data_IF_566029272939
#
_entry.id   IF_566029272939
#
_cell.length_a   1.000
_cell.length_b   1.000
_cell.length_c   1.000
_cell.angle_alpha   90.00
_cell.angle_beta   90.00
_cell.angle_gamma   90.00
#
_symmetry.space_group_name_H-M   'P 1'
#
loop_
_entity.id
_entity.type
_entity.pdbx_description
1 polymer ?
#
# COMPACT_ATOMS: atom_id res chain seq x y z
N UNK A 1 -11.19 -18.73 34.53
CA UNK A 1 -11.47 -18.72 33.51
C UNK A 1 -10.02 -18.97 32.72
N UNK A 2 -9.87 -20.71 32.22
CA UNK A 2 -8.36 -21.09 31.38
C UNK A 2 -8.39 -20.23 30.54
N UNK A 3 -7.05 -19.57 30.16
CA UNK A 3 -6.22 -19.06 29.22
C UNK A 3 -6.47 -20.16 28.01
N UNK A 4 -6.93 -20.36 26.65
CA UNK A 4 -6.64 -20.66 25.85
C UNK A 4 -5.90 -20.45 24.93
N UNK A 5 -4.22 -20.25 25.45
CA UNK A 5 -3.30 -19.90 24.79
C UNK A 5 -3.44 -21.15 23.55
N UNK A 6 -3.88 -21.47 22.45
CA UNK A 6 -3.76 -22.12 20.92
C UNK A 6 -2.35 -21.90 21.61
N UNK A 7 -1.73 -22.93 21.26
CA UNK A 7 -0.45 -22.72 20.74
C UNK A 7 -0.44 -23.10 19.34
N UNK A 8 0.11 -21.54 18.42
CA UNK A 8 -0.21 -21.21 17.32
C UNK A 8 1.31 -21.49 16.70
N UNK A 9 1.30 -22.88 16.22
CA UNK A 9 2.42 -23.45 15.27
C UNK A 9 2.84 -22.20 14.30
N UNK A 10 3.71 -21.72 14.58
CA UNK A 10 4.74 -20.91 13.23
C UNK A 10 5.02 -21.73 12.59
N UNK A 11 4.61 -21.72 11.12
CA UNK A 11 4.97 -22.65 9.88
C UNK A 11 6.33 -22.14 9.24
N UNK A 12 6.36 -20.88 9.48
CA UNK A 12 7.54 -20.15 8.66
C UNK A 12 8.89 -20.02 9.57
N UNK A 13 9.94 -19.96 8.91
CA UNK A 13 11.09 -20.05 9.86
C UNK A 13 11.27 -18.25 10.09
N UNK A 14 12.23 -17.91 11.16
CA UNK A 14 12.20 -16.56 11.44
C UNK A 14 13.95 -16.51 11.67
N UNK A 15 13.97 -14.75 11.09
CA UNK A 15 15.34 -14.00 10.40
C UNK A 15 15.73 -14.73 9.37
N UNK A 16 14.67 -14.96 8.55
CA UNK A 16 15.20 -15.17 7.15
C UNK A 16 14.02 -14.43 5.91
N UNK A 17 14.47 -13.87 4.88
CA UNK A 17 13.71 -12.92 3.77
C UNK A 17 13.19 -13.94 2.93
N UNK A 18 12.20 -14.49 2.93
CA UNK A 18 11.56 -15.96 1.84
C UNK A 18 10.57 -15.49 0.82
N UNK A 19 11.21 -16.38 -0.13
CA UNK A 19 10.04 -15.84 -1.35
C UNK A 19 8.94 -17.20 -1.41
N UNK A 20 8.30 -16.65 -1.53
CA UNK A 20 6.81 -17.22 -1.64
C UNK A 20 5.41 -17.21 -2.87
N UNK A 21 4.95 -18.81 -3.03
CA UNK A 21 4.01 -18.56 -4.47
C UNK A 21 2.60 -18.51 -3.67
N UNK A 22 1.69 -17.49 -4.24
CA UNK A 22 0.68 -17.86 -3.79
C UNK A 22 0.08 -18.90 -4.81
N UNK A 23 -0.42 -19.61 -4.46
CA UNK A 23 -1.06 -21.01 -5.64
C UNK A 23 -2.20 -20.53 -5.83
N UNK A 24 -2.43 -19.31 -6.49
CA UNK A 24 -4.10 -18.90 -6.52
C UNK A 24 -4.19 -18.37 -8.23
N UNK A 25 -5.23 -17.85 -8.35
CA UNK A 25 -5.51 -17.39 -9.90
C UNK A 25 -5.79 -15.73 -9.65
N UNK A 26 -4.45 -15.16 -10.44
CA UNK A 26 -3.52 -15.56 -11.30
C UNK A 26 -2.36 -16.16 -9.82
N UNK A 27 -1.71 -17.03 -10.25
CA UNK A 27 -0.07 -17.32 -9.37
C UNK A 27 0.76 -16.52 -9.33
N UNK A 28 0.68 -16.27 -8.37
CA UNK A 28 1.84 -14.51 -7.53
C UNK A 28 2.90 -14.80 -6.71
N UNK A 29 3.57 -14.03 -6.55
CA UNK A 29 4.36 -13.84 -5.72
C UNK A 29 4.88 -13.33 -4.93
N UNK A 30 5.15 -13.09 -3.29
CA UNK A 30 5.39 -12.24 -2.44
C UNK A 30 6.65 -12.90 -1.95
N UNK A 31 7.01 -11.71 -0.68
CA UNK A 31 8.19 -11.87 0.03
C UNK A 31 7.57 -11.66 1.21
N UNK A 32 8.58 -12.56 1.91
CA UNK A 32 8.07 -12.55 3.77
C UNK A 32 8.57 -12.34 4.70
N UNK A 33 9.34 -11.76 5.75
CA UNK A 33 10.18 -11.60 6.54
C UNK A 33 9.83 -12.11 8.21
N UNK A 34 9.76 -12.63 8.76
CA UNK A 34 9.29 -12.99 10.06
C UNK A 34 10.27 -12.73 10.60
N UNK A 35 10.44 -11.55 11.98
CA UNK A 35 11.60 -11.20 13.19
C UNK A 35 11.85 -12.41 13.54
N UNK A 36 13.39 -12.65 14.41
CA UNK A 36 13.50 -13.84 15.24
C UNK A 36 12.93 -13.47 16.66
N UNK A 37 12.34 -12.31 17.29
CA UNK A 37 11.67 -11.79 18.22
C UNK A 37 9.77 -11.79 17.96
N UNK A 38 9.75 -12.08 17.16
CA UNK A 38 8.20 -11.96 16.59
C UNK A 38 7.48 -13.00 17.35
N UNK A 39 5.88 -12.33 17.62
CA UNK A 39 4.98 -12.79 18.73
C UNK A 39 3.59 -13.17 17.92
N UNK A 40 2.95 -13.46 18.36
CA UNK A 40 1.39 -13.64 17.77
C UNK A 40 0.98 -11.76 17.51
N UNK A 41 1.16 -11.25 18.07
CA UNK A 41 0.58 -9.44 18.30
C UNK A 41 1.69 -8.61 17.81
N UNK A 42 2.87 -9.12 16.70
CA UNK A 42 3.62 -8.28 16.01
C UNK A 42 3.19 -7.70 14.46
N UNK A 43 3.53 -6.54 14.69
CA UNK A 43 2.49 -5.56 13.78
C UNK A 43 2.95 -6.27 11.98
N UNK A 44 2.61 -6.31 10.96
CA UNK A 44 2.77 -6.44 10.20
C UNK A 44 2.79 -4.66 9.06
N UNK A 45 3.98 -4.73 8.61
CA UNK A 45 4.49 -4.17 7.39
C UNK A 45 4.48 -4.48 5.95
N UNK A 46 3.32 -3.83 5.35
CA UNK A 46 3.28 -4.59 3.61
C UNK A 46 4.20 -2.89 3.26
N UNK A 47 5.01 -3.56 2.54
CA UNK A 47 6.34 -2.97 1.66
C UNK A 47 5.45 -3.17 0.08
N UNK A 48 5.78 -2.06 -0.68
CA UNK A 48 4.81 -1.93 -1.98
C UNK A 48 6.12 -1.26 -2.69
N UNK A 49 6.62 -1.82 -3.45
CA UNK A 49 7.75 -1.89 -4.37
C UNK A 49 7.68 -0.40 -5.87
N UNK A 50 8.08 -0.09 -6.42
CA UNK A 50 8.06 0.86 -7.71
C UNK A 50 7.53 0.55 -8.89
N UNK A 51 7.83 1.21 -9.53
CA UNK A 51 7.14 0.99 -11.25
C UNK A 51 7.40 -0.47 -11.79
N UNK A 52 8.91 -0.55 -11.85
CA UNK A 52 8.80 -1.90 -11.99
C UNK A 52 9.27 -2.97 -11.06
N UNK A 53 8.92 -4.33 -11.07
CA UNK A 53 9.18 -4.83 -9.89
C UNK A 53 10.76 -5.61 -9.98
N UNK A 54 11.80 -5.12 -10.76
CA UNK A 54 13.18 -5.02 -10.32
C UNK A 54 14.27 -4.21 -8.82
N UNK A 55 13.16 -3.38 -8.35
CA UNK A 55 13.37 -2.90 -6.81
C UNK A 55 12.66 -3.77 -5.50
N UNK A 56 11.82 -4.85 -6.17
CA UNK A 56 10.81 -5.31 -5.19
C UNK A 56 12.16 -5.73 -3.97
N UNK A 57 12.75 -6.96 -4.45
CA UNK A 57 13.67 -7.81 -3.78
C UNK A 57 14.41 -6.94 -2.85
N UNK A 58 15.03 -5.79 -3.69
CA UNK A 58 16.14 -4.70 -2.72
C UNK A 58 15.14 -3.89 -1.49
N UNK A 59 14.35 -3.50 -1.65
CA UNK A 59 13.17 -2.62 -1.48
C UNK A 59 13.30 -3.52 0.13
N UNK A 60 12.50 -4.72 -0.05
CA UNK A 60 12.76 -5.59 1.25
C UNK A 60 13.27 -5.89 2.02
N UNK A 61 14.81 -6.26 1.29
CA UNK A 61 15.98 -6.52 2.25
C UNK A 61 16.32 -5.08 2.55
N UNK A 62 16.29 -3.90 2.15
CA UNK A 62 16.67 -3.07 2.87
C UNK A 62 15.96 -2.46 3.98
N UNK A 63 14.55 -3.15 4.22
CA UNK A 63 13.57 -2.92 5.44
C UNK A 63 13.65 -4.35 6.54
N UNK A 64 14.41 -5.21 5.95
CA UNK A 64 15.03 -6.00 7.46
C UNK A 64 15.24 -5.50 8.52
N UNK A 65 16.65 -5.37 8.36
CA UNK A 65 17.22 -4.54 9.71
C UNK A 65 16.45 -4.02 10.56
N UNK A 66 15.39 -2.63 9.85
CA UNK A 66 14.15 -2.23 10.72
C UNK A 66 13.38 -3.23 11.33
N UNK A 67 12.87 -4.22 10.88
CA UNK A 67 12.02 -5.29 10.65
C UNK A 67 12.11 -5.78 12.00
N UNK A 68 13.47 -6.52 11.84
CA UNK A 68 13.76 -7.04 13.16
C UNK A 68 14.24 -6.56 14.24
N UNK A 69 15.20 -5.25 14.08
CA UNK A 69 14.95 -4.29 15.64
C UNK A 69 13.24 -4.43 16.28
N UNK A 70 12.36 -3.78 15.23
CA UNK A 70 11.23 -3.47 16.09
C UNK A 70 10.62 -4.41 15.98
N UNK A 71 10.70 -5.93 15.64
CA UNK A 71 9.88 -7.34 15.99
C UNK A 71 8.50 -7.11 15.14
N UNK A 72 8.96 -6.32 13.84
CA UNK A 72 7.40 -5.83 12.82
C UNK A 72 7.96 -7.39 11.71
N UNK A 73 6.96 -8.04 11.47
CA UNK A 73 6.28 -8.52 10.27
C UNK A 73 6.79 -8.17 8.69
N UNK A 74 7.54 -8.33 7.98
CA UNK A 74 7.62 -7.64 6.86
C UNK A 74 6.57 -8.80 5.94
N UNK A 75 5.60 -8.03 4.90
CA UNK A 75 5.63 -9.01 3.88
C UNK A 75 5.15 -7.56 2.29
N UNK A 76 5.86 -8.08 1.43
CA UNK A 76 6.02 -7.44 0.05
C UNK A 76 5.28 -8.28 -1.00
N UNK A 77 4.03 -7.90 -1.10
CA UNK A 77 3.49 -8.32 -3.02
C UNK A 77 4.69 -8.06 -3.70
N UNK A 78 4.26 -9.22 -4.67
CA UNK A 78 5.36 -8.71 -6.31
C UNK A 78 4.20 -8.67 -7.11
N UNK A 79 4.36 -7.57 -7.57
CA UNK A 79 3.27 -6.53 -8.56
C UNK A 79 4.31 -6.77 -9.93
N UNK A 80 4.07 -8.20 -10.81
CA UNK A 80 4.68 -8.17 -11.59
C UNK A 80 4.01 -7.60 -12.80
N UNK A 81 5.10 -7.01 -13.64
CA UNK A 81 4.35 -6.31 -15.21
C UNK A 81 3.35 -6.81 -16.20
N UNK A 82 3.38 -8.32 -16.34
CA UNK A 82 2.61 -8.88 -17.24
C UNK A 82 0.72 -8.88 -16.44
N UNK A 83 1.11 -9.37 -15.59
CA UNK A 83 -0.54 -9.32 -14.53
C UNK A 83 -0.66 -8.29 -14.14
N UNK A 84 0.22 -7.51 -12.94
CA UNK A 84 -0.56 -6.60 -12.42
C UNK A 84 -0.23 -4.95 -13.00
N UNK A 85 -0.25 -4.50 -14.11
CA UNK A 85 -0.03 -3.79 -15.11
C UNK A 85 -0.73 -2.44 -14.69
N UNK A 86 -1.29 -2.65 -13.72
CA UNK A 86 -2.31 -1.36 -13.42
C UNK A 86 -2.28 -1.34 -11.73
N UNK A 87 -1.47 -2.00 -10.69
CA UNK A 87 -1.44 -2.31 -9.50
C UNK A 87 -1.12 -1.06 -8.82
N UNK A 88 -1.19 0.26 -9.33
CA UNK A 88 -0.62 1.27 -8.55
C UNK A 88 -2.35 2.38 -8.56
N UNK A 89 -3.19 1.55 -9.10
CA UNK A 89 -4.60 1.93 -9.53
C UNK A 89 -5.51 0.59 -9.14
N UNK A 90 -5.04 -0.22 -8.16
CA UNK A 90 -5.44 -1.23 -7.84
C UNK A 90 -5.67 -2.38 -8.55
N UNK A 91 -5.56 -2.32 -9.35
CA UNK A 91 -6.19 -3.13 -10.88
C UNK A 91 -7.23 -2.91 -11.31
N UNK A 92 -7.32 -1.69 -12.18
CA UNK A 92 -9.01 -1.90 -12.75
C UNK A 92 -8.92 -2.65 -13.45
N UNK A 93 -10.93 -2.67 -13.86
CA UNK A 93 -11.17 -4.25 -14.96
C UNK A 93 -10.45 -3.59 -16.25
N UNK A 94 -10.25 -4.72 -16.86
CA UNK A 94 -9.39 -4.34 -18.23
C UNK A 94 -7.81 -3.91 -18.58
N UNK A 95 -7.54 -3.64 -17.37
CA UNK A 95 -6.03 -2.59 -16.93
C UNK A 95 -5.12 -4.21 -16.28
N UNK A 96 -5.38 -5.07 -16.29
CA UNK A 96 -4.50 -6.59 -14.85
C UNK A 96 -5.42 -6.51 -13.96
N UNK A 97 -5.12 -8.00 -13.22
CA UNK A 97 -5.31 -8.36 -12.07
C UNK A 97 -5.63 -7.28 -10.79
N UNK A 98 -6.90 -7.79 -9.77
CA UNK A 98 -6.88 -6.77 -9.01
C UNK A 98 -5.86 -7.17 -7.96
N UNK A 99 -4.97 -6.80 -8.08
CA UNK A 99 -3.45 -5.94 -7.12
C UNK A 99 -3.97 -5.94 -5.60
N UNK A 100 -5.01 -5.33 -4.81
CA UNK A 100 -5.62 -4.93 -3.76
C UNK A 100 -6.20 -6.71 -3.25
N UNK A 101 -7.00 -7.44 -3.98
CA UNK A 101 -7.42 -8.55 -4.11
C UNK A 101 -6.01 -9.79 -3.63
N UNK A 102 -5.26 -9.31 -4.80
CA UNK A 102 -3.97 -10.11 -4.37
C UNK A 102 -3.67 -9.63 -2.49
N UNK A 103 -2.32 -8.50 -2.61
CA UNK A 103 -2.75 -8.47 -0.87
C UNK A 103 -3.36 -8.79 0.09
N UNK A 104 -4.98 -8.58 -0.21
CA UNK A 104 -5.59 -9.34 0.45
C UNK A 104 -5.45 -10.85 1.30
N UNK A 105 -5.22 -11.93 -0.06
CA UNK A 105 -4.76 -13.22 -0.18
C UNK A 105 -3.54 -13.58 0.87
N UNK A 106 -2.53 -12.72 0.47
CA UNK A 106 -0.75 -12.46 0.87
C UNK A 106 -1.51 -12.36 2.74
N UNK A 107 -2.20 -11.50 2.80
CA UNK A 107 -2.31 -11.07 4.56
C UNK A 107 -2.93 -12.23 5.06
N UNK A 108 -4.29 -12.78 4.64
CA UNK A 108 -4.89 -14.42 5.31
C UNK A 108 -4.08 -14.89 4.94
N UNK A 109 -2.74 -15.75 4.16
CA UNK A 109 -1.70 -16.82 3.87
C UNK A 109 -0.93 -16.51 4.99
N UNK A 110 -0.50 -15.06 5.43
CA UNK A 110 0.57 -15.08 6.53
C UNK A 110 -0.24 -15.01 7.71
N UNK A 111 -1.29 -14.85 8.10
CA UNK A 111 -2.20 -14.59 9.18
C UNK A 111 -2.27 -16.28 9.84
N UNK A 112 -2.63 -16.94 8.39
CA UNK A 112 -2.77 -18.60 8.21
C UNK A 112 -1.48 -19.04 9.25
N UNK A 113 -0.14 -18.52 8.46
CA UNK A 113 1.12 -19.49 8.84
C UNK A 113 1.61 -18.92 10.18
N UNK A 114 1.41 -17.81 10.94
CA UNK A 114 1.83 -16.91 11.85
C UNK A 114 0.65 -16.70 12.58
N UNK A 115 -0.10 -16.74 12.73
CA UNK A 115 -1.11 -16.46 13.63
C UNK A 115 -1.31 -14.93 13.67
N UNK A 116 -0.39 -13.99 13.08
CA UNK A 116 -0.35 -12.94 13.44
C UNK A 116 -1.46 -12.25 13.16
N UNK A 117 -1.91 -10.74 14.01
CA UNK A 117 -3.07 -9.33 13.27
C UNK A 117 -2.68 -9.10 11.95
N UNK A 118 -3.50 -9.78 11.07
CA UNK A 118 -3.65 -8.96 9.65
C UNK A 118 -4.69 -7.96 9.28
N UNK A 119 -5.35 -8.05 9.81
CA UNK A 119 -6.48 -7.32 9.88
C UNK A 119 -6.29 -5.79 9.83
N UNK A 120 -5.64 -5.18 10.59
CA UNK A 120 -4.60 -4.14 10.53
C UNK A 120 -3.21 -3.56 10.36
N UNK A 121 -2.51 -3.20 8.75
CA UNK A 121 -1.10 -3.28 8.79
C UNK A 121 -1.02 -1.38 8.26
N UNK A 122 0.51 -1.52 8.60
CA UNK A 122 1.00 -1.05 8.39
C UNK A 122 1.72 -0.72 6.57
N UNK A 123 1.56 0.27 6.21
CA UNK A 123 2.10 0.35 4.87
C UNK A 123 3.24 1.04 3.97
N UNK A 124 4.04 0.96 3.34
CA UNK A 124 5.16 1.86 3.20
C UNK A 124 4.93 1.49 1.70
N UNK A 125 5.28 2.45 0.64
CA UNK A 125 5.12 2.38 -0.94
C UNK A 125 6.18 3.35 -1.18
N UNK A 126 6.89 2.85 -2.36
CA UNK A 126 7.72 4.18 -3.11
C UNK A 126 8.16 3.91 -4.49
N UNK A 127 8.09 4.38 -5.50
CA UNK A 127 7.42 5.54 -6.16
C UNK A 127 6.00 5.15 -6.63
N UNK A 128 6.19 4.15 -7.46
CA UNK A 128 5.02 3.57 -7.79
C UNK A 128 4.10 3.18 -6.75
N UNK A 129 4.73 1.98 -5.63
CA UNK A 129 4.13 1.71 -4.52
C UNK A 129 3.41 2.66 -3.74
N UNK A 130 3.76 3.56 -3.74
CA UNK A 130 2.65 4.89 -2.89
C UNK A 130 1.90 5.58 -3.85
N UNK A 131 1.93 5.05 -4.67
CA UNK A 131 0.60 5.25 -5.71
C UNK A 131 -0.40 4.43 -5.07
N UNK A 132 -0.09 2.88 -5.40
CA UNK A 132 -0.94 1.95 -4.46
C UNK A 132 -1.43 1.80 -3.22
N UNK A 133 -0.53 2.58 -2.12
CA UNK A 133 -0.38 2.81 -0.96
C UNK A 133 -1.54 3.22 -0.08
N UNK A 134 -1.34 4.96 -0.98
CA UNK A 134 -2.82 5.85 -0.66
C UNK A 134 -3.83 5.66 -1.01
N UNK A 135 -3.88 5.02 -2.49
CA UNK A 135 -5.79 4.19 -2.77
C UNK A 135 -5.93 3.19 -2.07
N UNK A 136 -5.38 2.51 -1.92
CA UNK A 136 -5.38 1.33 -0.75
C UNK A 136 -6.12 2.12 0.45
N UNK A 137 -5.48 3.14 1.23
CA UNK A 137 -5.89 3.22 2.25
C UNK A 137 -7.11 3.94 2.35
N UNK A 138 -7.14 4.74 0.95
CA UNK A 138 -8.59 5.37 0.94
C UNK A 138 -9.25 4.43 0.43
N UNK A 139 -9.44 3.25 0.27
CA UNK A 139 -10.61 2.12 -0.84
C UNK A 139 -10.68 1.22 0.64
N UNK A 140 -9.58 0.80 1.59
CA UNK A 140 -9.82 -0.38 2.50
C UNK A 140 -9.36 0.52 4.07
N UNK A 141 -9.49 1.87 4.54
CA UNK A 141 -9.09 2.61 5.97
C UNK A 141 -9.39 1.50 7.14
N UNK A 142 -10.48 0.69 6.92
CA UNK A 142 -10.47 -0.25 8.06
C UNK A 142 -9.56 -1.56 8.37
N UNK A 143 -8.57 -1.59 7.18
CA UNK A 143 -7.55 -2.16 7.20
C UNK A 143 -5.95 -2.08 7.22
N UNK A 144 -5.82 -0.32 7.47
CA UNK A 144 -5.02 0.37 7.49
C UNK A 144 -4.81 1.04 9.25
N UNK A 145 -3.50 0.48 10.13
CA UNK A 145 -3.73 1.39 10.97
C UNK A 145 -2.44 2.76 10.56
N UNK A 146 -1.39 2.73 9.62
CA UNK A 146 -1.10 3.83 9.07
C UNK A 146 -0.56 3.91 7.71
N UNK A 147 0.47 4.65 6.91
CA UNK A 147 1.00 4.20 5.82
C UNK A 147 1.83 5.62 5.79
N UNK A 148 3.14 5.08 4.75
CA UNK A 148 4.20 6.33 4.73
C UNK A 148 3.99 5.97 3.30
N UNK A 149 3.56 7.13 2.35
CA UNK A 149 3.48 7.74 0.63
C UNK A 149 4.49 8.53 0.98
N UNK A 150 5.54 7.54 0.04
CA UNK A 150 6.96 7.87 -0.86
C UNK A 150 7.42 8.30 -2.45
N UNK A 151 7.56 9.34 -2.68
CA UNK A 151 7.57 10.27 -3.79
C UNK A 151 7.17 9.76 -4.55
N UNK A 152 5.20 9.61 -4.91
CA UNK A 152 4.36 9.63 -5.23
C UNK A 152 4.34 9.94 -6.62
N UNK A 153 4.14 9.25 -7.87
CA UNK A 153 4.23 10.25 -9.31
C UNK A 153 2.57 11.27 -9.23
N UNK A 154 1.49 10.90 -8.85
CA UNK A 154 0.38 11.13 -8.74
C UNK A 154 -0.38 10.46 -7.78
N UNK A 155 -1.96 11.78 -7.14
CA UNK A 155 -2.73 10.87 -6.57
C UNK A 155 -3.88 10.93 -6.79
N UNK A 156 -4.76 10.14 -6.01
CA UNK A 156 -6.18 10.17 -5.80
C UNK A 156 -6.81 11.44 -5.12
N UNK A 157 -7.46 12.35 -5.65
CA UNK A 157 -7.51 13.35 -4.39
C UNK A 157 -9.27 13.17 -3.89
N UNK A 158 -8.95 13.40 -2.79
CA UNK A 158 -10.66 13.11 -1.84
C UNK A 158 -11.56 14.40 -2.30
N UNK A 159 -11.95 13.92 -3.63
CA UNK A 159 -12.98 14.95 -4.84
C UNK A 159 -13.74 13.99 -4.83
N UNK A 160 -15.40 13.85 -4.66
CA UNK A 160 -16.47 13.11 -4.96
C UNK A 160 -16.88 13.24 -6.15
N UNK A 161 -16.38 14.61 -6.61
CA UNK A 161 -17.02 15.13 -8.01
C UNK A 161 -16.13 14.10 -9.05
N UNK A 162 -14.60 14.00 -8.78
CA UNK A 162 -14.19 13.40 -10.05
C UNK A 162 -14.17 11.67 -9.69
N UNK A 163 -13.93 11.35 -10.56
CA UNK A 163 -14.27 9.91 -10.98
C UNK A 163 -13.09 9.69 -10.58
N UNK A 164 -12.90 8.26 -9.75
CA UNK A 164 -11.80 7.16 -9.91
C UNK A 164 -10.45 7.24 -10.87
N UNK A 165 -9.39 7.35 -10.92
CA UNK A 165 -8.50 6.86 -10.32
C UNK A 165 -7.97 8.76 -9.82
N UNK A 166 -9.03 9.58 -10.41
CA UNK A 166 -8.45 10.91 -10.12
C UNK A 166 -8.86 11.90 -8.61
N UNK A 167 -10.20 11.24 -8.75
CA UNK A 167 -11.16 11.70 -7.24
C UNK A 167 -11.58 9.93 -6.93
N UNK A 168 -12.98 10.20 -5.68
CA UNK A 168 -13.67 9.20 -5.23
C UNK A 168 -14.53 8.86 -5.32
N UNK A 169 -15.28 9.59 -6.71
CA UNK A 169 -16.19 9.21 -7.36
C UNK A 169 -15.90 7.98 -7.65
N UNK A 170 -17.21 6.67 -7.43
CA UNK A 170 -17.32 5.43 -7.83
C UNK A 170 -17.06 5.36 -9.36
N UNK A 171 -16.00 4.04 -9.84
CA UNK A 171 -16.03 3.16 -11.21
C UNK A 171 -16.20 2.11 -10.95
N UNK A 172 -16.98 2.09 -12.12
CA UNK A 172 -17.25 0.56 -12.70
C UNK A 172 -15.70 -0.36 -13.21
N UNK A 173 -14.89 0.27 -13.17
CA UNK A 173 -13.44 -0.45 -13.44
C UNK A 173 -12.93 -0.68 -12.13
N UNK A 174 -13.22 -0.35 -10.62
CA UNK A 174 -13.26 -0.62 -9.74
C UNK A 174 -14.14 -1.37 -8.88
N UNK A 175 -14.58 -2.28 -9.14
CA UNK A 175 -16.17 -2.82 -8.51
C UNK A 175 -15.73 -2.81 -7.18
N UNK A 176 -16.37 -3.16 -6.21
CA UNK A 176 -16.80 -3.40 -5.18
C UNK A 176 -16.06 -2.25 -3.82
N UNK A 177 -15.57 -1.03 -4.67
CA UNK A 177 -14.19 -0.82 -3.60
C UNK A 177 -15.54 0.90 -4.16
N UNK A 178 -15.73 1.51 -2.51
CA UNK A 178 -16.49 2.37 -1.87
C UNK A 178 -15.22 3.18 -1.14
N UNK A 179 -15.56 4.55 -1.35
CA UNK A 179 -14.38 5.37 -0.87
C UNK A 179 -15.33 5.96 0.57
N UNK A 180 -15.13 6.21 1.44
CA UNK A 180 -15.74 6.78 3.07
C UNK A 180 -14.37 7.53 3.06
N UNK A 181 -15.15 9.47 3.45
CA UNK A 181 -13.85 10.24 3.50
C UNK A 181 -13.80 10.36 5.32
N UNK A 182 -14.76 10.02 6.21
CA UNK A 182 -14.75 9.95 7.89
C UNK A 182 -13.79 8.53 8.39
N UNK A 183 -13.80 7.74 7.20
CA UNK A 183 -13.20 6.44 7.42
C UNK A 183 -11.45 7.13 7.44
N UNK A 184 -11.25 7.15 6.08
CA UNK A 184 -9.71 6.97 5.20
C UNK A 184 -9.20 8.79 5.54
N UNK A 185 -9.92 9.31 6.13
CA UNK A 185 -9.32 10.83 6.85
C UNK A 185 -8.96 10.51 8.02
N UNK A 186 -9.19 9.64 8.93
CA UNK A 186 -8.30 9.23 10.30
C UNK A 186 -7.49 8.62 10.53
N UNK A 187 -6.91 7.82 9.34
CA UNK A 187 -5.54 6.77 8.96
C UNK A 187 -4.55 7.92 9.04
N UNK A 188 -3.20 8.07 9.98
CA UNK A 188 -2.36 8.60 9.81
C UNK A 188 -1.50 8.24 8.53
N UNK A 189 -1.37 9.28 8.10
CA UNK A 189 -0.14 9.37 6.85
C UNK A 189 1.08 10.22 6.82
N UNK A 190 2.04 9.59 6.53
CA UNK A 190 3.34 10.34 6.38
C UNK A 190 4.02 10.51 4.64
N UNK A 191 3.50 11.85 4.05
CA UNK A 191 4.12 11.57 2.69
C UNK A 191 5.67 12.36 2.93
N UNK A 192 6.29 11.28 1.91
CA UNK A 192 7.80 11.70 1.98
C UNK A 192 8.18 12.09 0.34
N UNK A 193 8.75 13.62 0.64
CA UNK A 193 9.50 13.44 -0.83
C UNK A 193 10.68 14.22 -0.78
N UNK A 194 12.00 13.88 -1.38
CA UNK A 194 13.18 14.43 -2.05
C UNK A 194 13.36 16.01 -2.07
N UNK A 195 13.70 16.71 -1.87
CA UNK A 195 13.77 18.09 -1.65
C UNK A 195 14.63 18.33 -2.77
N UNK A 196 15.40 17.88 -3.91
CA UNK A 196 15.39 17.91 -5.10
C UNK A 196 14.41 17.23 -6.19
N UNK A 197 12.95 16.77 -6.00
CA UNK A 197 12.31 16.24 -6.53
C UNK A 197 11.14 17.37 -7.12
N UNK A 198 12.16 18.82 -7.40
CA UNK A 198 11.14 19.92 -8.23
C UNK A 198 11.33 19.75 -9.21
N UNK A 199 11.63 18.86 -10.12
CA UNK A 199 11.59 18.87 -11.69
C UNK A 199 11.06 18.11 -12.38
N UNK A 200 10.11 18.57 -13.65
CA UNK A 200 9.72 17.53 -14.71
C UNK A 200 10.54 16.43 -14.79
N UNK A 201 10.05 15.20 -14.63
CA UNK A 201 11.44 14.33 -15.21
C UNK A 201 10.15 12.99 -16.05
N UNK A 202 10.73 12.65 -16.92
CA UNK A 202 9.65 11.97 -17.83
C UNK A 202 9.39 10.43 -17.10
N UNK A 203 9.71 10.28 -15.93
CA UNK A 203 9.14 8.90 -15.40
C UNK A 203 7.68 9.53 -14.67
N UNK A 204 7.26 11.08 -14.81
CA UNK A 204 5.81 11.81 -14.31
C UNK A 204 5.58 11.72 -15.29
N UNK A 205 3.84 10.99 -14.98
CA UNK A 205 2.58 11.32 -15.69
C UNK A 205 2.78 12.75 -16.50
N UNK A 206 3.02 12.86 -17.72
CA UNK A 206 2.22 14.50 -18.01
C UNK A 206 1.36 14.67 -19.09
N UNK A 207 -0.03 14.02 -18.21
CA UNK A 207 -0.82 14.09 -19.10
C UNK A 207 -1.61 15.48 -18.43
N UNK A 208 -2.13 16.70 -19.24
CA UNK A 208 -3.14 17.69 -18.85
C UNK A 208 -3.75 17.85 -17.71
N UNK A 209 -4.53 16.88 -17.13
CA UNK A 209 -5.47 16.31 -16.50
C UNK A 209 -5.21 16.68 -14.85
N UNK A 210 -3.80 15.67 -15.10
CA UNK A 210 -2.76 15.55 -13.47
C UNK A 210 -2.23 16.87 -13.29
N UNK A 211 -1.46 17.27 -14.73
CA UNK A 211 -0.99 18.59 -14.39
C UNK A 211 -1.59 19.71 -13.70
N UNK A 212 -3.04 19.96 -14.54
CA UNK A 212 -3.50 20.81 -14.25
C UNK A 212 -4.57 20.56 -12.68
N UNK A 213 -4.45 19.80 -12.30
CA UNK A 213 -5.17 19.08 -10.68
C UNK A 213 -4.07 19.21 -9.76
N UNK A 214 -2.77 18.60 -9.98
CA UNK A 214 -1.70 18.54 -8.74
C UNK A 214 -0.51 18.89 -9.30
N UNK A 215 -0.62 19.72 -10.31
CA UNK A 215 0.95 20.39 -10.47
C UNK A 215 2.01 19.62 -10.93
N UNK A 216 3.05 20.12 -11.58
CA UNK A 216 3.82 19.60 -12.96
C UNK A 216 5.39 18.40 -12.31
N UNK A 217 5.58 18.80 -10.80
CA UNK A 217 6.36 18.61 -10.55
C UNK A 217 5.57 17.01 -8.94
N UNK A 218 6.44 16.44 -8.58
CA UNK A 218 6.07 15.39 -7.17
C UNK A 218 5.97 16.05 -6.27
N UNK A 219 7.15 16.98 -5.99
CA UNK A 219 6.93 18.13 -4.50
C UNK A 219 5.04 19.00 -4.70
N UNK A 220 5.04 19.62 -6.09
CA UNK A 220 3.62 20.45 -5.57
C UNK A 220 2.85 19.12 -5.90
N UNK A 221 2.35 17.82 -6.75
CA UNK A 221 1.29 17.17 -6.51
C UNK A 221 1.18 16.58 -4.93
N UNK A 222 2.33 16.04 -4.00
CA UNK A 222 2.93 16.12 -2.80
C UNK A 222 1.46 17.15 -1.74
N UNK A 223 2.32 18.48 -2.21
CA UNK A 223 1.50 19.32 -1.07
C UNK A 223 0.25 19.55 -1.50
N UNK A 224 -0.07 19.57 -2.81
CA UNK A 224 -1.30 19.80 -3.31
C UNK A 224 -2.55 18.47 -2.73
N UNK A 225 -2.28 17.35 -2.78
CA UNK A 225 -2.97 16.31 -1.93
C UNK A 225 -2.83 16.94 -0.74
N UNK A 226 -2.26 16.77 -0.28
CA UNK A 226 -1.62 17.03 1.59
C UNK A 226 -2.69 17.84 1.91
N UNK A 227 -2.32 19.56 1.08
CA UNK A 227 -3.30 20.29 1.52
C UNK A 227 -5.14 19.99 1.29
N UNK A 228 -5.59 19.23 0.28
CA UNK A 228 -6.48 18.60 -0.07
C UNK A 228 -7.26 17.54 1.42
N UNK A 229 -6.40 17.23 1.33
CA UNK A 229 -6.74 16.02 2.60
C UNK A 229 -7.01 16.78 3.49
N UNK A 230 -6.58 17.56 4.11
CA UNK A 230 -5.84 18.65 5.47
C UNK A 230 -7.58 19.08 5.39
N UNK A 231 -8.11 20.04 3.88
CA UNK A 231 -8.98 20.64 3.81
C UNK A 231 -10.24 19.84 4.23
N UNK A 232 -10.39 18.95 3.83
CA UNK A 232 -11.60 17.49 3.99
C UNK A 232 -11.76 17.35 5.03
N UNK A 233 -10.64 16.87 5.78
CA UNK A 233 -10.58 16.54 7.42
C UNK A 233 -11.02 17.49 8.13
N UNK A 234 -10.85 19.00 7.96
CA UNK A 234 -11.21 19.92 8.68
C UNK A 234 -12.98 19.97 8.57
N UNK A 235 -13.18 19.73 7.07
CA UNK A 235 -14.72 19.97 6.31
C UNK A 235 -15.69 18.77 7.27
N UNK A 236 -15.03 17.85 7.70
CA UNK A 236 -15.71 17.05 8.75
C UNK A 236 -15.76 16.83 9.95
N UNK A 237 -14.78 18.34 10.29
CA UNK A 237 -14.69 18.42 11.93
C UNK A 237 -13.31 17.49 12.64
N UNK A 238 -12.77 17.14 11.80
CA UNK A 238 -11.31 16.35 12.33
C UNK A 238 -10.17 17.22 12.21
#
# INVERSE_FOLDING_TARGET
MANKHTNLKWTLPRGELLRRVLKANPISEYLVYVPTAAAADSPVLVSVHGISQRSWLKQAELLVPTCERYGVILLAPGFNDQQYTDYQRLGREGKGYRADLFLHRCLEELNTMTGADTTHVRLFGHPGGAQFVHRYLMAYPHRVECAVVSAAGWYTFPDPTLKYPYGTRPSSSLRGVSFNPEAYLKVPVIVLIGTEDNQQSDDLSSSDRVNKQQGITRIERARNWVAAMQAQAKAYGM
#
